data_IF_250586879498
#
_entry.id   IF_250586879498
#
_cell.length_a   1.000
_cell.length_b   1.000
_cell.length_c   1.000
_cell.angle_alpha   90.00
_cell.angle_beta   90.00
_cell.angle_gamma   90.00
#
_symmetry.space_group_name_H-M   'P 1'
#
loop_
_entity.id
_entity.type
_entity.pdbx_description
1 polymer ?
#
# COMPACT_ATOMS: atom_id res chain seq x y z
N UNK A 1 -21.85 1.42 35.12
CA UNK A 1 -20.65 1.05 33.41
C UNK A 1 -20.33 2.16 32.93
N UNK A 2 -19.64 2.38 32.65
CA UNK A 2 -18.83 3.50 32.20
C UNK A 2 -18.77 3.31 30.76
N UNK A 3 -19.25 4.00 29.73
CA UNK A 3 -19.82 3.76 28.48
C UNK A 3 -18.29 4.48 27.91
N UNK A 4 -16.96 3.17 27.69
CA UNK A 4 -16.13 3.63 26.63
C UNK A 4 -16.29 4.40 25.38
N UNK A 5 -15.90 5.46 25.24
CA UNK A 5 -15.99 6.29 24.11
C UNK A 5 -14.92 5.84 23.22
N UNK A 6 -15.64 5.18 22.09
CA UNK A 6 -15.01 4.99 20.94
C UNK A 6 -15.07 6.18 20.01
N UNK A 7 -13.42 6.79 19.59
CA UNK A 7 -13.55 7.67 18.44
C UNK A 7 -12.97 7.25 17.38
N UNK A 8 -13.30 7.50 16.01
CA UNK A 8 -13.35 6.89 14.81
C UNK A 8 -12.88 8.03 14.14
N UNK A 9 -11.33 7.91 13.33
CA UNK A 9 -11.13 8.97 12.84
C UNK A 9 -10.95 8.32 11.24
N UNK A 10 -11.14 9.15 9.98
CA UNK A 10 -11.09 8.80 8.73
C UNK A 10 -10.55 9.67 8.30
N UNK A 11 -9.22 9.32 7.47
CA UNK A 11 -8.13 9.83 6.98
C UNK A 11 -8.33 10.05 5.53
N UNK A 12 -7.98 10.72 4.45
CA UNK A 12 -8.17 11.05 3.61
C UNK A 12 -6.68 10.37 3.00
N UNK A 13 -6.02 9.95 2.60
CA UNK A 13 -4.37 9.26 1.98
C UNK A 13 -3.42 10.31 0.89
N UNK A 14 -4.26 10.90 0.09
CA UNK A 14 -3.28 11.74 -0.84
C UNK A 14 -3.75 12.85 -0.34
N UNK A 15 -2.53 13.64 -0.74
CA UNK A 15 -2.19 14.97 -0.40
C UNK A 15 -2.83 15.25 1.48
N UNK A 16 -2.93 14.60 2.43
CA UNK A 16 -2.89 14.10 3.89
C UNK A 16 -2.09 13.42 4.40
N UNK A 17 -1.62 12.20 3.94
CA UNK A 17 -1.02 11.38 4.99
C UNK A 17 0.63 11.09 4.10
N UNK A 18 -0.06 11.14 2.60
CA UNK A 18 1.36 11.12 1.40
C UNK A 18 1.62 12.54 0.69
N UNK A 19 2.07 12.62 -0.17
CA UNK A 19 2.42 13.78 -1.36
C UNK A 19 2.14 13.18 -2.99
N UNK A 20 1.69 12.24 -3.06
CA UNK A 20 1.98 11.61 -4.41
C UNK A 20 1.62 12.56 -5.47
N UNK A 21 0.45 12.68 -5.66
CA UNK A 21 -0.10 13.48 -6.26
C UNK A 21 0.57 15.15 -6.47
N UNK A 22 0.77 15.81 -5.96
CA UNK A 22 1.35 17.10 -5.93
C UNK A 22 2.86 16.96 -6.35
N UNK A 23 3.52 16.03 -5.78
CA UNK A 23 5.01 15.32 -6.30
C UNK A 23 4.60 15.45 -7.64
N UNK A 24 3.93 14.77 -8.67
CA UNK A 24 4.04 13.79 -9.75
C UNK A 24 3.34 15.18 -10.88
N UNK A 25 2.60 16.42 -10.08
CA UNK A 25 2.81 17.30 -10.97
C UNK A 25 2.72 19.15 -10.86
N UNK A 26 3.93 18.37 -9.93
CA UNK A 26 5.10 19.70 -9.48
C UNK A 26 4.67 20.65 -8.87
N UNK A 27 2.67 21.14 -8.35
CA UNK A 27 2.01 21.81 -7.14
C UNK A 27 2.90 21.53 -5.98
N UNK A 28 2.90 20.69 -5.66
CA UNK A 28 3.91 20.31 -3.90
C UNK A 28 4.92 21.91 -3.88
N UNK A 29 5.85 22.03 -5.65
CA UNK A 29 6.86 22.91 -5.19
C UNK A 29 6.22 24.74 -5.43
N UNK A 30 5.59 24.74 -6.62
CA UNK A 30 4.43 26.07 -6.55
C UNK A 30 4.18 26.50 -5.31
N UNK A 31 3.83 25.54 -4.67
CA UNK A 31 3.07 26.26 -3.19
C UNK A 31 4.45 26.78 -2.19
N UNK A 32 5.57 26.62 -2.73
CA UNK A 32 6.65 27.26 -2.15
C UNK A 32 7.16 28.57 -2.76
N UNK A 33 6.82 29.39 -3.52
CA UNK A 33 6.86 30.19 -4.11
C UNK A 33 8.13 30.26 -4.76
N UNK A 34 8.60 29.08 -5.95
CA UNK A 34 10.05 28.41 -6.27
C UNK A 34 11.15 28.31 -5.46
N UNK A 35 11.05 28.22 -4.50
CA UNK A 35 12.01 27.97 -2.87
C UNK A 35 12.44 26.52 -3.01
N UNK A 36 11.37 25.35 -3.69
CA UNK A 36 11.45 24.34 -4.16
C UNK A 36 12.09 23.80 -5.49
N UNK A 37 12.95 22.75 -5.95
CA UNK A 37 13.21 22.68 -7.20
C UNK A 37 11.84 21.50 -7.77
N UNK A 38 11.77 21.98 -8.35
CA UNK A 38 9.75 21.14 -9.23
C UNK A 38 10.41 20.24 -10.09
N UNK A 39 11.57 20.22 -10.67
CA UNK A 39 11.73 18.83 -11.74
C UNK A 39 12.49 17.59 -10.63
N UNK A 40 13.17 18.05 -9.55
CA UNK A 40 13.36 17.50 -8.20
C UNK A 40 11.99 16.66 -7.42
N UNK A 41 11.18 17.64 -7.45
CA UNK A 41 9.53 17.15 -6.84
C UNK A 41 8.92 16.02 -8.10
N UNK A 42 8.75 16.32 -9.10
CA UNK A 42 8.30 15.41 -10.28
C UNK A 42 9.10 14.14 -10.13
N UNK A 43 10.34 14.19 -10.50
CA UNK A 43 11.63 13.03 -10.27
C UNK A 43 11.16 11.93 -9.14
N UNK A 44 10.97 12.64 -8.31
CA UNK A 44 10.83 11.92 -6.50
C UNK A 44 9.31 11.02 -6.90
N UNK A 45 7.83 12.16 -7.27
CA UNK A 45 6.71 11.27 -7.73
C UNK A 45 6.74 10.45 -8.37
N UNK A 46 7.54 10.03 -9.64
CA UNK A 46 7.98 9.15 -10.57
C UNK A 46 8.56 7.94 -10.18
N UNK A 47 9.53 8.08 -9.65
CA UNK A 47 10.11 7.40 -8.80
C UNK A 47 9.27 6.34 -7.46
N UNK A 48 8.30 6.82 -7.01
CA UNK A 48 7.66 6.83 -6.07
C UNK A 48 6.20 5.29 -7.16
N UNK A 49 5.48 6.32 -7.99
CA UNK A 49 4.64 5.68 -9.16
C UNK A 49 4.98 4.09 -9.37
N UNK A 50 6.13 4.44 -10.21
CA UNK A 50 7.34 3.38 -10.56
C UNK A 50 7.22 2.28 -9.73
N UNK A 51 7.77 2.78 -8.60
CA UNK A 51 8.13 1.55 -7.75
C UNK A 51 6.91 0.62 -7.30
N UNK A 52 5.72 1.86 -7.03
CA UNK A 52 4.42 1.32 -6.10
C UNK A 52 3.66 0.18 -7.36
N UNK A 53 3.61 0.94 -8.46
CA UNK A 53 3.16 -0.33 -9.71
C UNK A 53 3.97 -1.43 -9.83
N UNK A 54 5.61 -1.50 -9.69
CA UNK A 54 6.39 -2.38 -9.54
C UNK A 54 5.80 -3.09 -8.31
N UNK A 55 5.51 -3.06 -7.18
CA UNK A 55 5.22 -3.72 -6.01
C UNK A 55 3.75 -4.32 -6.30
N UNK A 56 3.16 -3.59 -6.88
CA UNK A 56 1.37 -4.08 -7.29
C UNK A 56 1.53 -5.11 -8.15
N UNK A 57 2.17 -5.16 -9.07
CA UNK A 57 2.63 -6.65 -10.20
C UNK A 57 3.35 -7.41 -9.31
N UNK A 58 4.01 -7.36 -8.80
CA UNK A 58 5.48 -8.59 -8.71
C UNK A 58 4.54 -9.36 -6.93
N UNK A 59 3.92 -8.33 -6.27
CA UNK A 59 3.03 -8.93 -5.11
C UNK A 59 2.09 -8.88 -4.74
N UNK A 60 1.25 -8.28 -5.42
CA UNK A 60 -0.12 -8.62 -5.56
C UNK A 60 -1.15 -8.38 -6.92
N UNK A 61 -0.72 -9.20 -7.57
CA UNK A 61 -1.62 -9.82 -8.93
C UNK A 61 -1.98 -8.26 -10.01
N UNK A 62 -1.56 -7.35 -9.68
CA UNK A 62 -2.13 -5.96 -9.98
C UNK A 62 -2.84 -6.62 -11.76
N UNK A 63 -1.49 -6.44 -12.56
CA UNK A 63 -1.86 -7.04 -14.08
C UNK A 63 -3.66 -7.91 -14.48
N UNK A 64 -3.21 -8.80 -12.95
CA UNK A 64 -4.04 -9.91 -12.95
C UNK A 64 -6.18 -9.55 -12.78
N UNK A 65 -5.96 -8.45 -11.86
CA UNK A 65 -7.12 -8.38 -10.97
C UNK A 65 -7.25 -6.60 -11.26
N UNK A 66 -6.58 -5.76 -11.92
CA UNK A 66 -6.59 -3.90 -12.03
C UNK A 66 -8.11 -3.58 -12.66
N UNK A 67 -9.01 -4.80 -13.55
CA UNK A 67 -9.87 -4.31 -13.95
C UNK A 67 -11.27 -4.76 -13.41
N UNK A 68 -11.22 -5.15 -11.72
CA UNK A 68 -12.06 -5.73 -10.97
C UNK A 68 -11.39 -5.14 -9.94
N UNK A 69 -11.60 -3.26 -9.81
CA UNK A 69 -11.59 -2.64 -8.77
C UNK A 69 -12.66 -2.66 -7.79
N UNK A 70 -12.17 -3.38 -6.32
CA UNK A 70 -13.56 -3.59 -5.17
C UNK A 70 -13.29 -2.80 -4.50
N UNK A 71 -14.55 -2.18 -3.88
CA UNK A 71 -13.82 -1.20 -2.48
C UNK A 71 -13.50 -1.74 -1.46
N UNK A 72 -13.50 -2.67 -0.91
CA UNK A 72 -12.30 -3.65 0.00
C UNK A 72 -12.31 -5.36 -0.15
N UNK A 73 -11.29 -5.76 0.61
CA UNK A 73 -10.33 -6.53 0.35
C UNK A 73 -11.75 -7.62 0.42
N UNK A 74 -12.48 -7.47 1.16
CA UNK A 74 -13.80 -9.08 1.35
C UNK A 74 -14.95 -8.68 0.38
N UNK A 75 -15.03 -7.92 -0.56
CA UNK A 75 -15.85 -8.06 -1.43
C UNK A 75 -16.32 -9.09 -2.39
N UNK A 76 -15.68 -9.83 -2.78
CA UNK A 76 -15.70 -11.26 -3.37
C UNK A 76 -15.61 -12.03 -2.48
N UNK A 77 -15.71 -12.16 -1.25
CA UNK A 77 -16.00 -13.21 -0.21
C UNK A 77 -16.84 -13.95 -0.88
N UNK A 78 -17.97 -13.79 -0.69
CA UNK A 78 -19.01 -14.48 -1.47
C UNK A 78 -19.20 -15.59 -2.51
N UNK A 79 -17.69 -15.46 -3.19
CA UNK A 79 -17.38 -16.60 -4.62
C UNK A 79 -15.99 -17.29 -4.19
N UNK A 80 -15.62 -16.94 -2.62
CA UNK A 80 -14.20 -18.02 -1.93
C UNK A 80 -14.82 -19.07 -1.71
N UNK A 81 -14.60 -20.22 -2.08
CA UNK A 81 -14.74 -21.54 -1.22
C UNK A 81 -13.90 -21.75 -0.25
N UNK A 82 -13.03 -21.51 0.31
CA UNK A 82 -12.24 -21.88 1.52
C UNK A 82 -11.11 -22.87 1.34
N UNK A 83 -10.80 -22.91 -0.32
CA UNK A 83 -9.76 -23.68 -0.53
C UNK A 83 -8.28 -23.15 -0.31
N UNK A 84 -7.30 -24.22 0.42
CA UNK A 84 -6.39 -23.90 0.90
C UNK A 84 -5.42 -23.62 -0.49
N UNK A 85 -5.01 -22.18 -0.59
CA UNK A 85 -4.10 -21.53 -1.57
C UNK A 85 -2.66 -22.16 -1.28
N UNK A 86 -2.01 -22.86 -0.83
CA UNK A 86 -0.63 -22.67 -0.11
C UNK A 86 0.24 -23.53 -1.19
N UNK A 87 -0.77 -24.34 -2.19
CA UNK A 87 -0.06 -25.13 -3.32
C UNK A 87 -0.53 -24.55 -4.49
N UNK A 88 -1.43 -23.28 -4.71
CA UNK A 88 -1.95 -23.07 -5.40
C UNK A 88 -1.07 -22.33 -6.11
N UNK A 89 -1.54 -23.13 -7.67
CA UNK A 89 -0.66 -21.92 -8.73
C UNK A 89 -1.25 -20.95 -9.46
N UNK A 90 -1.14 -19.72 -9.11
CA UNK A 90 -2.07 -18.34 -9.76
C UNK A 90 -1.71 -18.20 -11.24
N UNK A 91 -0.60 -18.48 -11.84
CA UNK A 91 -0.46 -18.54 -13.08
C UNK A 91 -0.81 -19.34 -14.19
N UNK A 92 -1.24 -20.67 -13.54
CA UNK A 92 -1.71 -21.54 -14.26
C UNK A 92 -3.74 -22.07 -14.42
N UNK A 93 -4.17 -21.02 -13.31
CA UNK A 93 -5.38 -21.47 -13.02
C UNK A 93 -6.30 -20.86 -14.38
N UNK A 94 -5.73 -20.07 -15.05
CA UNK A 94 -6.22 -19.54 -16.41
C UNK A 94 -7.73 -18.47 -16.42
N UNK A 95 -7.14 -18.08 -15.01
CA UNK A 95 -7.78 -16.39 -15.07
C UNK A 95 -7.85 -16.01 -16.37
N UNK A 96 -9.17 -15.60 -16.91
CA UNK A 96 -9.29 -14.55 -17.80
C UNK A 96 -10.71 -14.09 -17.84
N UNK A 97 -10.88 -13.17 -18.59
CA UNK A 97 -12.12 -12.49 -18.81
C UNK A 97 -12.94 -13.64 -20.04
N UNK A 98 -14.34 -12.94 -19.83
CA UNK A 98 -15.11 -12.61 -19.01
C UNK A 98 -15.47 -12.72 -17.30
N UNK A 99 -15.64 -11.96 -16.60
CA UNK A 99 -16.13 -12.32 -15.47
C UNK A 99 -17.21 -13.61 -14.96
N UNK A 100 -17.17 -14.32 -15.49
CA UNK A 100 -18.10 -15.14 -14.62
C UNK A 100 -18.06 -15.80 -13.17
N UNK A 101 -18.81 -16.11 -12.25
CA UNK A 101 -18.53 -16.91 -11.21
C UNK A 101 -17.25 -18.02 -10.88
N UNK A 102 -16.89 -18.51 -11.94
CA UNK A 102 -15.64 -19.07 -12.06
C UNK A 102 -14.28 -18.04 -11.90
N UNK A 103 -14.70 -17.15 -12.77
CA UNK A 103 -13.51 -16.10 -12.62
C UNK A 103 -13.26 -15.28 -11.46
N UNK A 104 -14.65 -15.07 -10.96
CA UNK A 104 -14.75 -13.76 -9.76
C UNK A 104 -14.47 -14.88 -8.78
N UNK A 105 -14.71 -16.53 -8.24
CA UNK A 105 -13.57 -16.88 -7.62
C UNK A 105 -12.20 -17.30 -7.34
N UNK A 106 -11.77 -16.92 -8.76
CA UNK A 106 -10.34 -16.98 -8.79
C UNK A 106 -9.88 -15.89 -8.94
N UNK A 107 -10.63 -14.54 -8.37
CA UNK A 107 -10.14 -13.10 -8.20
C UNK A 107 -10.16 -12.96 -6.46
N UNK A 108 -11.12 -13.68 -6.34
CA UNK A 108 -11.51 -13.86 -4.28
C UNK A 108 -10.15 -14.62 -3.97
N UNK A 109 -9.59 -15.41 -4.69
CA UNK A 109 -8.37 -16.54 -3.80
C UNK A 109 -7.37 -15.26 -4.18
N UNK A 110 -7.34 -14.58 -5.28
CA UNK A 110 -6.23 -13.55 -5.60
C UNK A 110 -6.44 -12.52 -4.12
N UNK A 111 -7.42 -12.54 -3.41
CA UNK A 111 -7.66 -10.91 -2.75
C UNK A 111 -7.44 -11.69 -1.23
N UNK A 112 -7.98 -12.77 -1.21
CA UNK A 112 -7.65 -13.69 0.34
C UNK A 112 -6.16 -13.65 0.11
N UNK A 113 -5.22 -13.88 -0.73
CA UNK A 113 -3.76 -14.52 -1.26
C UNK A 113 -3.00 -12.80 -0.66
N UNK A 114 -3.47 -11.41 -1.01
CA UNK A 114 -3.66 -10.13 -0.81
C UNK A 114 -3.34 -10.00 0.41
N UNK A 115 -4.81 -10.61 1.01
CA UNK A 115 -5.49 -10.22 2.50
C UNK A 115 -4.42 -10.97 3.50
N UNK A 116 -3.83 -12.29 3.42
CA UNK A 116 -2.82 -13.12 3.83
C UNK A 116 -1.36 -12.52 4.47
N UNK A 117 -1.34 -11.64 2.97
CA UNK A 117 -0.14 -10.99 3.21
C UNK A 117 -0.20 -9.88 3.54
N UNK A 118 -1.05 -8.65 4.14
CA UNK A 118 -1.63 -7.73 4.57
C UNK A 118 -1.40 -8.27 6.07
N UNK A 119 -2.01 -9.75 6.28
CA UNK A 119 -1.85 -9.70 7.80
C UNK A 119 -0.87 -10.14 7.99
N UNK A 120 0.22 -11.29 7.65
CA UNK A 120 1.16 -10.90 7.87
C UNK A 120 2.40 -10.05 8.18
N UNK A 121 2.58 -8.61 7.59
CA UNK A 121 2.97 -7.79 7.89
C UNK A 121 1.93 -7.03 9.05
N UNK A 122 1.14 -6.92 9.54
CA UNK A 122 0.64 -6.46 10.87
C UNK A 122 0.35 -7.44 11.65
N UNK A 123 0.48 -8.77 11.80
CA UNK A 123 0.95 -9.32 12.98
C UNK A 123 2.54 -9.49 13.35
N UNK A 124 3.43 -9.18 12.00
CA UNK A 124 5.02 -8.82 12.60
C UNK A 124 4.33 -7.33 13.49
N UNK A 125 3.61 -6.61 13.31
CA UNK A 125 3.45 -5.31 14.23
C UNK A 125 2.59 -5.51 15.42
N UNK A 126 1.60 -6.48 15.11
CA UNK A 126 1.17 -6.42 16.71
C UNK A 126 1.95 -6.83 18.38
N UNK A 127 3.03 -7.41 17.88
CA UNK A 127 3.86 -7.45 19.32
C UNK A 127 4.97 -6.06 19.43
N UNK A 128 4.36 -4.95 18.71
CA UNK A 128 4.75 -3.68 19.28
C UNK A 128 2.91 -3.12 19.97
N UNK A 129 2.90 -3.09 20.90
CA UNK A 129 1.89 -2.47 21.52
C UNK A 129 1.55 -1.08 21.04
N UNK A 130 0.87 -0.19 19.88
CA UNK A 130 0.15 0.75 19.84
C UNK A 130 -0.80 0.87 18.88
N UNK A 131 -2.13 1.76 18.77
CA UNK A 131 -3.22 1.44 18.49
C UNK A 131 -2.79 1.64 16.74
N UNK A 132 -4.14 1.46 16.53
CA UNK A 132 -4.42 1.44 14.86
C UNK A 132 -4.89 3.10 14.04
N UNK A 133 -4.65 3.72 14.63
CA UNK A 133 -4.92 4.91 14.03
C UNK A 133 -3.28 5.38 14.16
N UNK A 134 -2.63 5.24 13.96
CA UNK A 134 -0.85 5.46 14.08
C UNK A 134 -0.18 5.22 12.07
N UNK A 135 -0.77 4.16 11.76
CA UNK A 135 -0.54 3.23 10.73
C UNK A 135 0.04 3.79 9.45
N UNK A 136 -0.63 4.69 8.75
CA UNK A 136 -0.50 5.79 7.39
C UNK A 136 1.10 6.25 7.79
N UNK A 137 1.06 6.84 8.85
CA UNK A 137 2.33 8.00 9.17
C UNK A 137 3.55 7.74 10.26
N UNK A 138 2.90 6.13 10.60
CA UNK A 138 4.75 5.18 11.54
C UNK A 138 5.34 5.27 10.50
N UNK A 139 6.65 5.76 9.80
CA UNK A 139 7.46 5.36 9.03
C UNK A 139 8.52 4.81 9.30
N UNK A 140 9.15 3.97 8.27
CA UNK A 140 10.02 3.14 7.86
C UNK A 140 10.53 2.12 9.28
N UNK A 141 10.27 1.75 9.94
CA UNK A 141 10.45 0.41 10.64
C UNK A 141 9.94 -0.69 11.09
N UNK A 142 8.45 -0.71 11.53
CA UNK A 142 7.33 -1.39 11.13
C UNK A 142 6.86 -1.78 10.22
N UNK A 143 6.70 -0.81 9.39
CA UNK A 143 6.09 -1.09 7.78
C UNK A 143 7.34 -2.00 7.13
N UNK A 144 8.49 -1.82 7.74
CA UNK A 144 9.65 -2.24 7.16
C UNK A 144 9.44 -4.04 7.56
N UNK A 145 9.22 -4.22 8.83
CA UNK A 145 9.34 -5.51 9.41
C UNK A 145 8.36 -6.42 8.65
N UNK A 146 6.74 -5.88 8.58
CA UNK A 146 6.14 -6.66 7.65
C UNK A 146 6.51 -6.95 6.25
N UNK A 147 6.79 -5.66 5.84
CA UNK A 147 7.71 -5.92 4.01
C UNK A 147 8.56 -6.80 4.00
N UNK A 148 9.66 -6.32 4.94
CA UNK A 148 10.60 -7.28 5.02
C UNK A 148 10.12 -8.67 4.62
N UNK A 149 9.15 -9.54 4.99
CA UNK A 149 8.67 -10.82 3.99
C UNK A 149 7.89 -11.12 3.28
N UNK A 150 7.80 -9.38 2.45
CA UNK A 150 7.28 -9.69 1.00
C UNK A 150 8.38 -8.77 0.01
N UNK A 151 9.17 -7.70 0.00
CA UNK A 151 10.03 -7.41 -0.78
C UNK A 151 11.21 -7.86 -0.48
N UNK A 152 11.87 -8.34 -1.65
CA UNK A 152 13.53 -8.39 -1.57
C UNK A 152 14.74 -7.30 -0.72
N UNK A 153 16.02 -7.76 -0.61
CA UNK A 153 17.08 -6.80 -0.09
C UNK A 153 16.67 -5.19 -0.82
N UNK A 154 16.33 -5.75 -2.66
CA UNK A 154 16.46 -4.41 -3.23
C UNK A 154 15.16 -3.65 -3.21
N UNK A 155 14.36 -4.18 -3.35
CA UNK A 155 13.20 -3.66 -3.18
C UNK A 155 13.10 -2.51 -1.85
N UNK A 156 13.30 -3.14 -0.57
CA UNK A 156 13.50 -2.40 0.60
C UNK A 156 14.62 -0.84 0.41
N UNK A 157 15.71 -1.57 0.02
CA UNK A 157 16.80 -0.43 -0.38
C UNK A 157 16.40 0.63 -0.78
N UNK A 158 15.81 0.49 -2.35
CA UNK A 158 14.66 1.32 -2.85
C UNK A 158 14.04 2.61 -2.03
N UNK A 159 13.47 1.67 -1.16
CA UNK A 159 12.22 2.27 -0.67
C UNK A 159 13.01 3.13 0.30
N UNK A 160 13.69 2.48 0.62
CA UNK A 160 14.37 3.62 2.25
C UNK A 160 15.10 5.01 1.42
N UNK A 161 15.69 4.22 0.57
CA UNK A 161 16.35 5.69 -0.41
C UNK A 161 15.24 6.61 -0.49
N UNK A 162 14.29 6.32 -1.23
CA UNK A 162 12.86 7.47 -1.83
C UNK A 162 12.58 7.58 -0.77
N UNK A 163 12.14 6.84 0.36
CA UNK A 163 11.50 7.94 1.34
C UNK A 163 12.17 9.07 1.79
N UNK A 164 13.57 8.74 2.45
CA UNK A 164 14.67 9.72 2.86
C UNK A 164 14.73 11.27 1.95
N UNK A 165 14.93 10.61 0.48
CA UNK A 165 14.72 11.57 0.16
C UNK A 165 13.38 12.49 -0.34
N UNK A 166 12.32 11.76 0.12
CA UNK A 166 10.77 12.62 -0.46
C UNK A 166 10.83 13.30 1.07
N UNK A 167 11.22 12.82 2.21
CA UNK A 167 10.52 13.31 3.49
C UNK A 167 12.00 14.93 3.46
N UNK A 168 13.02 14.52 3.10
CA UNK A 168 13.94 15.64 2.94
C UNK A 168 12.91 16.61 1.90
N UNK A 169 12.76 16.76 1.07
CA UNK A 169 12.11 17.38 0.29
C UNK A 169 10.78 18.06 0.49
N UNK A 170 10.55 16.93 1.31
CA UNK A 170 9.02 17.50 1.56
C UNK A 170 8.78 18.40 3.15
N UNK A 171 9.46 18.62 3.66
CA UNK A 171 9.78 19.32 4.59
C UNK A 171 9.70 18.67 6.02
N UNK A 172 9.68 16.75 5.99
CA UNK A 172 9.32 16.00 6.90
C UNK A 172 8.41 15.99 7.28
N UNK A 173 6.92 15.97 5.69
CA UNK A 173 5.53 15.88 5.99
C UNK A 173 5.27 14.41 6.44
N UNK A 174 6.16 13.28 5.83
CA UNK A 174 6.21 12.17 6.27
C UNK A 174 6.12 11.79 7.32
N UNK A 175 7.50 12.28 8.22
CA UNK A 175 7.60 11.85 9.20
C UNK A 175 6.95 12.80 10.29
N UNK A 176 6.15 14.01 10.33
CA UNK A 176 5.63 15.05 10.69
C UNK A 176 4.53 14.10 11.60
N UNK A 177 3.77 13.31 10.92
CA UNK A 177 3.06 12.12 11.48
C UNK A 177 3.10 11.23 12.36
N UNK A 178 4.31 10.85 12.78
CA UNK A 178 5.02 10.13 13.56
C UNK A 178 5.00 10.80 15.46
N UNK A 179 4.92 11.49 15.02
CA UNK A 179 5.11 12.41 16.88
C UNK A 179 3.73 11.81 17.97
#
# INVERSE_FOLDING_TARGET
>A
MDATLTKVFIWDMDETLILLKSLLNGTFAQSFNDLKDADKGVQIGRMWENHILNVCDECFFYEQIENNNTPFLDALKQYDDGRDLSDYEFDRDGLCPPFDDLSLKKIAYRHRAIAHKYKEVFYSISQSHFSLVYYLVKCSSLFFQGLQNIFDKEMLRVWDELYDMTDEYTDRWLSSGTC
#
